data_IF_767756443013
#
_entry.id   IF_767756443013
#
_cell.length_a   1.000
_cell.length_b   1.000
_cell.length_c   1.000
_cell.angle_alpha   90.00
_cell.angle_beta   90.00
_cell.angle_gamma   90.00
#
_symmetry.space_group_name_H-M   'P 1'
#
loop_
_entity.id
_entity.type
_entity.pdbx_description
1 polymer ?
#
# COMPACT_ATOMS: atom_id res chain seq x y z
N UNK A 1 21.21 11.12 -15.07
CA UNK A 1 21.45 9.54 -15.44
C UNK A 1 21.61 9.15 -14.13
N UNK A 2 21.09 7.90 -13.76
CA UNK A 2 21.47 7.62 -12.14
C UNK A 2 22.07 6.80 -12.15
N UNK A 3 23.50 6.19 -11.65
CA UNK A 3 23.92 5.38 -11.83
C UNK A 3 24.03 5.01 -10.68
N UNK A 4 23.97 3.47 -10.32
CA UNK A 4 23.52 2.53 -8.73
C UNK A 4 24.66 1.37 -9.00
N UNK A 5 25.64 1.15 -8.50
CA UNK A 5 26.26 0.49 -7.84
C UNK A 5 25.61 -0.55 -7.62
N UNK A 6 25.62 -2.03 -8.16
CA UNK A 6 25.11 -3.09 -7.96
C UNK A 6 26.80 -3.97 -7.26
N UNK A 7 26.41 -4.81 -6.30
CA UNK A 7 27.34 -5.69 -6.26
C UNK A 7 27.57 -6.90 -6.85
N UNK A 8 28.42 -7.56 -6.94
CA UNK A 8 28.64 -8.93 -8.29
C UNK A 8 27.63 -9.61 -7.76
N UNK A 9 27.10 -10.23 -7.02
CA UNK A 9 26.02 -11.35 -6.63
C UNK A 9 24.60 -10.54 -7.52
N UNK A 10 24.51 -9.47 -7.21
CA UNK A 10 23.18 -9.00 -7.66
C UNK A 10 23.40 -8.79 -9.20
N UNK A 11 24.47 -7.96 -9.66
CA UNK A 11 24.22 -8.03 -10.88
C UNK A 11 24.53 -9.38 -11.69
N UNK A 12 24.96 -10.20 -11.49
CA UNK A 12 24.99 -11.98 -11.96
C UNK A 12 23.57 -11.75 -11.79
N UNK A 13 22.62 -11.91 -10.65
CA UNK A 13 20.96 -12.36 -10.72
C UNK A 13 20.58 -11.39 -11.36
N UNK A 14 20.07 -10.27 -11.89
CA UNK A 14 19.92 -9.52 -12.72
C UNK A 14 20.06 -9.91 -14.29
N UNK A 15 21.38 -10.40 -14.72
CA UNK A 15 22.21 -10.94 -15.72
C UNK A 15 20.64 -11.84 -16.33
N UNK A 16 21.20 -13.10 -15.35
CA UNK A 16 20.70 -14.33 -15.31
C UNK A 16 18.85 -13.84 -15.36
N UNK A 17 18.56 -12.90 -14.71
CA UNK A 17 16.97 -12.59 -14.86
C UNK A 17 16.61 -12.32 -16.50
N UNK A 18 17.42 -11.05 -16.78
CA UNK A 18 17.39 -10.06 -18.28
C UNK A 18 17.15 -11.09 -19.48
N UNK A 19 18.07 -12.29 -19.29
CA UNK A 19 18.42 -13.53 -20.36
C UNK A 19 17.26 -14.26 -20.59
N UNK A 20 16.81 -14.69 -19.20
CA UNK A 20 15.57 -15.25 -18.82
C UNK A 20 14.65 -15.04 -19.43
N UNK A 21 13.84 -13.31 -19.22
CA UNK A 21 12.55 -12.64 -19.64
C UNK A 21 13.13 -12.22 -21.02
N UNK A 22 13.89 -12.28 -21.60
CA UNK A 22 14.62 -11.51 -22.65
C UNK A 22 14.08 -9.83 -22.74
N UNK A 23 14.34 -9.29 -21.45
CA UNK A 23 14.34 -7.97 -21.10
C UNK A 23 15.30 -7.38 -20.86
N UNK A 24 15.90 -5.93 -21.11
CA UNK A 24 16.85 -5.33 -20.39
C UNK A 24 17.25 -5.09 -19.34
N UNK A 25 18.28 -5.08 -18.82
CA UNK A 25 18.81 -4.78 -17.74
C UNK A 25 17.71 -3.86 -16.86
N UNK A 26 18.29 -2.60 -17.48
CA UNK A 26 17.94 -1.07 -17.71
C UNK A 26 16.20 -0.77 -17.19
N UNK A 27 15.34 -2.08 -18.14
CA UNK A 27 13.86 -2.09 -18.26
C UNK A 27 13.58 -2.97 -16.58
N UNK A 28 14.12 -4.35 -16.36
CA UNK A 28 13.79 -4.04 -14.70
C UNK A 28 14.26 -3.91 -14.25
N UNK A 29 15.54 -3.01 -13.79
CA UNK A 29 15.95 -2.18 -12.99
C UNK A 29 14.79 -0.77 -12.66
N UNK A 30 14.58 -0.41 -13.69
CA UNK A 30 13.28 0.77 -13.50
C UNK A 30 12.16 -0.48 -13.16
N UNK A 31 11.44 -0.82 -13.51
CA UNK A 31 10.58 -1.71 -12.63
C UNK A 31 10.46 -2.26 -11.36
N UNK A 32 11.83 -2.74 -11.06
CA UNK A 32 12.26 -2.80 -9.88
C UNK A 32 12.10 -1.62 -8.42
N UNK A 33 12.62 -0.33 -9.52
CA UNK A 33 12.32 1.02 -8.59
C UNK A 33 10.88 1.53 -8.82
N UNK A 34 10.52 1.67 -9.77
CA UNK A 34 9.20 1.89 -9.91
C UNK A 34 8.26 0.96 -8.89
N UNK A 35 8.53 0.12 -8.69
CA UNK A 35 7.64 -0.80 -7.96
C UNK A 35 7.67 -0.68 -6.23
N UNK A 36 9.63 -0.34 -5.93
CA UNK A 36 9.99 0.20 -4.51
C UNK A 36 9.31 1.48 -4.09
N UNK A 37 9.51 2.77 -5.00
CA UNK A 37 8.95 3.83 -4.62
C UNK A 37 7.25 3.77 -4.41
N UNK A 38 6.37 2.95 -5.15
CA UNK A 38 5.06 2.47 -4.98
C UNK A 38 4.50 2.66 -3.51
N UNK A 39 5.63 1.47 -3.38
CA UNK A 39 5.35 0.88 -2.05
C UNK A 39 5.82 1.65 -0.93
N UNK A 40 6.73 2.39 -0.83
CA UNK A 40 7.53 3.48 -0.42
C UNK A 40 6.16 4.50 0.31
N UNK A 41 5.61 4.75 -1.45
CA UNK A 41 4.75 6.55 -0.89
C UNK A 41 3.12 5.70 -0.47
N UNK A 42 3.01 4.79 -0.74
CA UNK A 42 1.71 3.58 0.04
C UNK A 42 1.94 3.75 1.46
N UNK A 43 3.08 3.11 2.00
CA UNK A 43 3.44 3.14 3.20
C UNK A 43 3.53 4.41 4.06
N UNK A 44 4.14 5.72 3.44
CA UNK A 44 3.82 6.87 3.93
C UNK A 44 2.45 7.78 3.88
N UNK A 45 2.10 7.32 2.69
CA UNK A 45 -0.16 7.62 2.69
C UNK A 45 -0.34 7.30 4.09
N UNK A 46 -0.41 5.64 4.14
CA UNK A 46 -0.73 4.80 5.17
C UNK A 46 -0.35 5.74 6.71
N UNK A 47 0.83 5.86 6.87
CA UNK A 47 0.80 5.94 8.00
C UNK A 47 0.91 8.12 8.59
N UNK A 48 1.07 8.58 7.29
CA UNK A 48 -0.21 10.02 7.17
C UNK A 48 -1.62 9.78 7.76
N UNK A 49 -1.88 9.22 7.11
CA UNK A 49 -3.40 8.90 7.17
C UNK A 49 -3.78 7.97 8.88
N UNK A 50 -3.18 6.98 9.66
CA UNK A 50 -3.14 6.97 10.52
C UNK A 50 -3.07 7.80 11.73
N UNK A 51 -2.10 8.50 10.99
CA UNK A 51 -1.53 10.02 12.53
C UNK A 51 -2.30 10.86 12.37
N UNK A 52 -3.32 11.02 11.24
CA UNK A 52 -4.09 11.82 11.14
C UNK A 52 -5.44 11.86 11.92
N UNK A 53 -5.79 10.63 11.76
CA UNK A 53 -7.28 10.16 12.80
C UNK A 53 -7.11 10.14 13.81
N UNK A 54 -5.51 9.26 14.33
CA UNK A 54 -5.05 9.31 15.72
C UNK A 54 -5.72 11.14 16.43
N UNK A 55 -4.77 12.36 15.98
CA UNK A 55 -4.83 13.32 15.90
C UNK A 55 -5.93 13.44 16.61
N UNK A 56 -6.70 13.68 15.68
CA UNK A 56 -8.88 13.99 15.33
C UNK A 56 -9.14 12.99 16.42
N UNK A 57 -9.52 11.78 17.16
CA UNK A 57 -9.47 11.02 17.75
C UNK A 57 -9.00 11.85 19.38
N UNK A 58 -7.74 12.39 19.03
CA UNK A 58 -7.19 12.69 20.96
C UNK A 58 -7.68 13.73 20.85
N UNK A 59 -8.51 14.72 19.90
CA UNK A 59 -9.19 15.92 19.99
C UNK A 59 -10.58 15.90 20.23
N UNK A 60 -11.19 14.91 19.65
CA UNK A 60 -12.78 14.55 19.67
C UNK A 60 -13.02 13.50 20.54
N UNK A 61 -12.43 12.56 20.46
CA UNK A 61 -13.27 11.32 21.62
C UNK A 61 -13.92 10.90 20.09
N UNK A 62 -14.43 11.34 19.01
CA UNK A 62 -15.01 10.39 18.01
C UNK A 62 -14.77 9.19 17.47
N UNK A 63 -15.82 8.23 17.79
CA UNK A 63 -15.55 6.72 17.13
C UNK A 63 -16.66 6.37 17.05
N UNK A 64 -16.48 5.63 15.72
CA UNK A 64 -18.25 4.86 14.92
C UNK A 64 -18.00 3.46 16.50
N UNK A 65 -19.55 3.67 16.40
CA UNK A 65 -20.06 2.29 17.25
C UNK A 65 -19.85 1.00 16.93
N UNK A 66 -19.34 -0.17 17.80
CA UNK A 66 -19.41 -0.98 17.40
C UNK A 66 -20.65 -2.09 17.09
N UNK A 67 -21.59 -1.72 18.03
CA UNK A 67 -22.69 -2.32 17.58
C UNK A 67 -23.08 -1.98 16.42
N UNK A 68 -23.49 -0.55 16.24
CA UNK A 68 -23.97 0.13 14.94
C UNK A 68 -22.75 -0.85 13.94
N UNK A 69 -21.57 -0.88 13.52
CA UNK A 69 -20.69 -1.31 13.41
C UNK A 69 -21.65 -2.90 12.67
N UNK A 70 -21.36 -3.61 13.66
CA UNK A 70 -21.94 -4.86 13.29
C UNK A 70 -22.96 -5.09 12.51
N UNK A 71 -24.04 -4.20 12.97
CA UNK A 71 -25.19 -4.10 12.48
C UNK A 71 -25.17 -3.74 10.90
N UNK A 72 -24.64 -3.15 10.63
CA UNK A 72 -24.59 -2.96 9.11
C UNK A 72 -23.97 -3.77 8.22
N UNK A 73 -22.37 -4.05 8.86
CA UNK A 73 -21.43 -5.48 8.32
C UNK A 73 -22.90 -6.74 7.94
N UNK A 74 -23.66 -6.96 8.89
CA UNK A 74 -24.78 -8.42 8.88
C UNK A 74 -25.33 -8.19 7.86
N UNK A 75 -26.14 -6.65 7.48
CA UNK A 75 -27.00 -6.17 6.95
C UNK A 75 -26.89 -6.84 5.08
N UNK A 76 -25.29 -6.77 4.97
CA UNK A 76 -24.65 -6.74 3.55
C UNK A 76 -25.32 -8.02 2.75
N UNK A 77 -25.56 -7.93 1.11
CA UNK A 77 -25.87 -8.69 0.75
C UNK A 77 -27.34 -9.27 0.75
N UNK A 78 -27.93 -8.68 1.82
CA UNK A 78 -29.66 -8.56 1.84
C UNK A 78 -30.42 -7.62 0.91
N UNK A 79 -31.96 -8.10 0.98
CA UNK A 79 -32.83 -6.76 0.70
C UNK A 79 -32.67 -5.37 1.64
N UNK A 80 -32.46 -5.73 2.70
CA UNK A 80 -32.41 -4.64 3.89
C UNK A 80 -31.11 -4.13 4.11
N UNK A 81 -29.94 -3.43 3.21
CA UNK A 81 -29.11 -3.20 3.69
C UNK A 81 -28.97 -2.03 4.37
N UNK A 82 -28.21 -2.20 5.20
CA UNK A 82 -28.09 -0.74 6.44
C UNK A 82 -27.46 0.48 5.89
N UNK A 83 -27.65 1.63 6.20
CA UNK A 83 -26.48 2.92 5.79
C UNK A 83 -25.41 2.60 6.47
N UNK A 84 -23.64 3.04 6.09
CA UNK A 84 -22.81 3.06 6.67
C UNK A 84 -22.93 3.40 8.52
N UNK A 85 -22.89 3.23 9.03
CA UNK A 85 -22.49 4.44 10.28
C UNK A 85 -21.06 5.20 10.02
N UNK A 86 -21.31 6.61 10.70
CA UNK A 86 -20.05 7.48 10.68
C UNK A 86 -19.95 7.72 12.15
N UNK A 87 -19.22 8.18 12.42
CA UNK A 87 -18.17 8.68 13.67
C UNK A 87 -19.14 10.08 14.07
#
# INVERSE_FOLDING_TARGET
MLGVRLDEQLESRLNALAAKTNRSKSFLAKEALTRYVEEEERKQRENELTMARWEEYQETGETVNNEAMMDWLDSWGTDEEKPCPVK
#
